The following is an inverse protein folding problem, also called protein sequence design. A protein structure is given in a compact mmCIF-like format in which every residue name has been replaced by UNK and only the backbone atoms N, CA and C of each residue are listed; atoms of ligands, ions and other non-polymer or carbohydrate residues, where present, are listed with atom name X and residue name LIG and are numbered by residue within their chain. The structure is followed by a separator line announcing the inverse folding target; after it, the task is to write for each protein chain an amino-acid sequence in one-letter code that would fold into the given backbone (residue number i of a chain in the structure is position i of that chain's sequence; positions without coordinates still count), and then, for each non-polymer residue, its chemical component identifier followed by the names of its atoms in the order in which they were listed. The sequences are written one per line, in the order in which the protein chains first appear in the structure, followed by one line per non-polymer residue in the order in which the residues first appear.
data_IF_210797106860
#
_entry.id   IF_210797106860
#
_cell.length_a   1.000
_cell.length_b   1.000
_cell.length_c   1.000
_cell.angle_alpha   90.00
_cell.angle_beta   90.00
_cell.angle_gamma   90.00
#
_symmetry.space_group_name_H-M   'P 1'
#
loop_
_entity.id
_entity.type
_entity.pdbx_description
1 polymer ?
#
# COMPACT_ATOMS: atom_id res chain seq x y z
N UNK A 1 24.04 -0.06 13.79
CA UNK A 1 22.72 0.34 13.41
C UNK A 1 21.53 -0.22 14.59
N UNK A 2 20.72 0.28 15.05
CA UNK A 2 19.78 -0.49 15.79
C UNK A 2 18.80 -0.61 14.85
N UNK A 3 18.11 -2.07 15.14
CA UNK A 3 16.79 -2.96 14.58
C UNK A 3 15.98 -2.09 14.73
N UNK A 4 14.78 -1.68 14.27
CA UNK A 4 13.32 -1.22 14.37
C UNK A 4 12.85 -1.81 14.72
N UNK A 5 12.07 -1.47 16.53
CA UNK A 5 10.86 -2.55 17.11
C UNK A 5 9.94 -2.99 15.97
N UNK A 6 9.73 -2.09 15.44
CA UNK A 6 7.90 -2.78 14.29
C UNK A 6 8.24 -2.20 13.04
N UNK A 7 8.11 -3.44 12.31
CA UNK A 7 8.19 -2.40 10.48
C UNK A 7 6.78 -2.54 10.07
N UNK A 8 6.26 -1.50 9.63
CA UNK A 8 5.32 -1.81 9.15
C UNK A 8 5.25 -1.45 7.26
N UNK A 9 5.01 -3.00 6.28
CA UNK A 9 5.03 -3.02 5.19
C UNK A 9 3.52 -2.94 4.34
N UNK A 10 3.50 -1.98 3.85
CA UNK A 10 2.52 -1.75 2.91
C UNK A 10 2.33 -1.50 1.43
N UNK A 11 2.23 -2.71 0.78
CA UNK A 11 1.93 -3.05 -0.95
C UNK A 11 1.06 -2.18 -1.06
N UNK A 12 1.37 -1.04 -2.47
CA UNK A 12 1.10 -0.45 -2.97
C UNK A 12 -0.51 -0.84 -3.57
N UNK A 13 -1.76 0.26 -3.88
CA UNK A 13 -2.83 -0.20 -3.93
C UNK A 13 -3.01 -0.32 -5.58
N UNK A 14 -4.22 -0.92 -5.90
CA UNK A 14 -4.40 -1.38 -7.12
C UNK A 14 -3.56 -0.47 -8.25
N UNK A 15 -2.75 -1.14 -9.40
CA UNK A 15 -2.18 -0.18 -10.66
C UNK A 15 -2.92 -0.92 -11.76
N UNK A 16 -2.81 0.17 -12.91
CA UNK A 16 -3.36 -0.14 -14.37
C UNK A 16 -2.13 -1.28 -14.56
N UNK A 17 -1.47 -2.19 -14.41
CA UNK A 17 -0.90 -3.07 -14.82
C UNK A 17 -1.28 -4.11 -13.86
N UNK A 18 -1.74 -3.72 -12.94
CA UNK A 18 -2.37 -5.18 -12.01
C UNK A 18 -3.72 -5.70 -12.64
N UNK A 19 -4.23 -4.69 -13.27
CA UNK A 19 -5.96 -4.54 -14.26
C UNK A 19 -5.47 -5.69 -15.37
N UNK A 20 -4.35 -5.13 -16.28
CA UNK A 20 -4.08 -5.39 -16.89
C UNK A 20 -3.68 -7.20 -16.71
N UNK A 21 -2.43 -7.65 -15.97
CA UNK A 21 -2.27 -8.39 -15.82
C UNK A 21 -3.42 -9.72 -15.28
N UNK A 22 -4.34 -9.07 -14.84
CA UNK A 22 -5.66 -9.81 -14.02
C UNK A 22 -6.08 -9.96 -15.11
N UNK A 23 -6.82 -9.27 -15.96
CA UNK A 23 -7.57 -10.11 -17.63
C UNK A 23 -6.80 -10.61 -18.30
N UNK A 24 -5.28 -10.94 -18.11
CA UNK A 24 -4.86 -11.71 -18.96
C UNK A 24 -5.05 -12.93 -18.48
N UNK A 25 -4.90 -13.09 -17.22
CA UNK A 25 -5.09 -14.24 -15.83
C UNK A 25 -6.16 -15.02 -16.34
N UNK A 26 -7.69 -14.11 -16.81
CA UNK A 26 -9.04 -14.68 -17.44
C UNK A 26 -9.40 -14.89 -18.20
N UNK A 27 -8.04 -14.85 -19.44
CA UNK A 27 -8.02 -14.88 -21.07
C UNK A 27 -8.37 -13.91 -21.40
N UNK A 28 -8.35 -12.29 -21.09
CA UNK A 28 -8.98 -11.57 -21.76
C UNK A 28 -7.74 -10.77 -22.06
N UNK A 29 -7.00 -10.83 -23.26
CA UNK A 29 -6.27 -10.14 -23.65
C UNK A 29 -6.47 -8.86 -24.72
N UNK A 30 -7.62 -8.00 -24.54
CA UNK A 30 -7.71 -6.77 -25.32
C UNK A 30 -6.93 -5.68 -24.79
N UNK A 31 -6.46 -5.95 -23.17
CA UNK A 31 -5.28 -4.65 -22.78
C UNK A 31 -4.00 -5.04 -23.15
N UNK A 32 -3.87 -5.72 -23.68
CA UNK A 32 -2.18 -5.84 -23.65
C UNK A 32 -2.43 -4.99 -25.52
N UNK A 33 -2.38 -3.83 -25.62
CA UNK A 33 -2.66 -3.29 -26.62
C UNK A 33 -0.72 -2.97 -26.89
N UNK A 34 -0.33 -2.10 -28.01
CA UNK A 34 0.68 -1.43 -28.35
C UNK A 34 1.20 -0.55 -27.34
N UNK A 35 0.47 0.63 -26.71
CA UNK A 35 0.46 1.61 -26.11
C UNK A 35 0.76 0.89 -24.66
N UNK A 36 0.30 -0.20 -24.17
CA UNK A 36 0.59 -0.65 -22.50
C UNK A 36 1.51 -1.60 -22.87
N UNK A 37 2.40 -1.84 -23.62
CA UNK A 37 3.10 -2.86 -23.56
C UNK A 37 4.86 -1.76 -23.79
N UNK A 38 4.22 -1.02 -23.95
CA UNK A 38 5.66 0.42 -23.81
C UNK A 38 5.88 0.86 -23.16
N UNK A 39 4.52 0.93 -21.82
CA UNK A 39 4.52 1.56 -20.70
C UNK A 39 5.82 1.29 -19.77
N UNK A 40 6.89 1.78 -19.31
CA UNK A 40 7.89 1.27 -18.22
C UNK A 40 7.28 0.70 -17.06
N UNK A 41 7.50 -0.26 -16.73
CA UNK A 41 7.17 -0.50 -15.17
C UNK A 41 7.18 0.34 -14.25
N UNK A 42 7.96 1.05 -14.06
CA UNK A 42 8.09 2.19 -12.99
C UNK A 42 6.91 3.44 -13.13
N UNK A 43 6.44 3.77 -14.17
CA UNK A 43 5.13 4.59 -14.99
C UNK A 43 4.20 4.63 -14.18
N UNK A 44 3.46 2.67 -14.16
CA UNK A 44 2.33 2.75 -13.94
C UNK A 44 1.95 3.80 -12.88
N UNK A 45 0.30 3.72 -12.68
CA UNK A 45 -0.33 4.40 -11.87
C UNK A 45 -1.08 3.92 -10.82
N UNK A 46 -1.64 4.51 -9.82
CA UNK A 46 -2.87 3.71 -9.06
C UNK A 46 -4.35 4.12 -10.61
N UNK A 47 -5.42 2.80 -10.51
CA UNK A 47 -6.29 2.83 -10.90
C UNK A 47 -7.43 3.79 -9.42
N UNK A 48 -8.41 3.86 -9.66
CA UNK A 48 -9.12 4.76 -9.07
C UNK A 48 -9.42 4.05 -7.79
N UNK A 49 -9.64 2.64 -7.87
CA UNK A 49 -9.57 1.66 -6.83
C UNK A 49 -8.42 1.94 -6.25
N UNK A 50 -7.18 1.57 -6.94
CA UNK A 50 -6.32 1.89 -6.17
C UNK A 50 -5.74 2.78 -5.22
N UNK A 51 -6.60 3.95 -5.72
CA UNK A 51 -6.47 5.23 -4.54
C UNK A 51 -7.48 4.70 -3.52
N UNK A 52 -8.94 4.78 -3.91
CA UNK A 52 -9.57 3.89 -2.87
C UNK A 52 -9.17 3.03 -1.40
N UNK A 53 -8.12 2.05 -2.00
CA UNK A 53 -7.29 1.46 -0.89
C UNK A 53 -6.19 2.31 -0.33
N UNK A 54 -5.81 2.92 -1.15
CA UNK A 54 -4.57 3.53 -0.60
C UNK A 54 -4.94 4.22 0.89
N UNK A 55 -6.50 5.47 0.05
CA UNK A 55 -6.94 6.75 1.29
C UNK A 55 -7.88 5.27 2.70
N UNK A 56 -8.34 4.31 2.78
CA UNK A 56 -8.61 3.06 3.53
C UNK A 56 -7.50 3.02 4.40
N UNK A 57 -6.54 2.55 3.92
CA UNK A 57 -5.18 2.03 5.34
C UNK A 57 -4.62 3.88 5.48
N UNK A 58 -4.84 4.22 4.90
CA UNK A 58 -4.02 5.87 5.40
C UNK A 58 -5.08 6.66 6.69
N UNK A 59 -6.41 6.22 6.46
CA UNK A 59 -7.66 6.57 7.73
C UNK A 59 -7.21 5.48 8.31
N UNK A 60 -7.19 4.25 8.56
CA UNK A 60 -6.86 3.21 9.56
C UNK A 60 -5.71 3.30 10.05
N UNK A 61 -4.52 4.10 9.51
CA UNK A 61 -2.90 4.31 10.36
C UNK A 61 -3.52 5.25 11.22
N UNK A 62 -4.13 6.27 10.84
CA UNK A 62 -4.24 7.58 11.39
C UNK A 62 -5.71 7.22 12.64
N UNK A 63 -6.51 6.74 12.75
CA UNK A 63 -7.19 6.05 13.37
C UNK A 63 -6.79 5.50 14.96
N UNK A 64 -5.53 4.48 13.91
CA UNK A 64 -4.46 4.05 14.95
C UNK A 64 -3.52 4.71 15.80
N UNK A 65 -3.73 5.91 15.69
CA UNK A 65 -2.78 7.17 16.50
C UNK A 65 -1.18 6.12 16.15
N UNK A 66 -0.68 5.54 14.63
CA UNK A 66 0.26 5.42 14.50
C UNK A 66 1.26 6.44 13.44
N UNK A 67 2.08 6.78 14.64
CA UNK A 67 3.63 7.95 14.47
C UNK A 67 4.71 6.53 14.13
N UNK A 68 5.46 6.95 12.75
CA UNK A 68 6.48 6.77 12.43
C UNK A 68 7.85 7.26 12.83
N UNK A 69 8.88 7.09 12.88
CA UNK A 69 10.16 7.83 12.76
C UNK A 69 10.78 7.89 11.53
N UNK A 70 10.47 6.73 10.58
CA UNK A 70 10.78 6.77 9.35
C UNK A 70 9.76 6.64 8.15
N UNK A 71 9.73 7.10 7.06
CA UNK A 71 8.89 6.70 6.06
C UNK A 71 9.32 6.22 4.60
N UNK A 72 9.60 5.73 4.50
CA UNK A 72 10.47 5.01 2.79
C UNK A 72 9.01 4.33 2.43
N UNK A 73 9.67 4.83 0.70
CA UNK A 73 8.89 4.96 -0.57
C UNK A 73 9.80 4.51 -1.42
N UNK A 74 9.34 3.79 -2.22
CA UNK A 74 9.63 3.34 -3.66
C UNK A 74 9.80 4.48 -4.81
N UNK A 75 10.39 4.53 -5.77
CA UNK A 75 10.77 5.58 -6.87
C UNK A 75 9.54 5.47 -7.82
N UNK A 76 8.31 4.45 -7.38
CA UNK A 76 7.75 3.73 -8.74
C UNK A 76 6.59 4.56 -8.86
N UNK A 77 5.78 4.71 -9.03
CA UNK A 77 4.89 5.74 -9.15
C UNK A 77 3.54 5.64 -8.42
N UNK A 78 2.84 4.53 -8.68
CA UNK A 78 1.61 3.35 -8.46
C UNK A 78 2.56 3.90 -6.52
N UNK A 79 3.43 3.35 -6.20
CA UNK A 79 3.85 3.53 -4.86
C UNK A 79 3.69 4.82 -4.36
N UNK A 80 4.57 5.66 -4.97
CA UNK A 80 4.21 7.29 -4.56
C UNK A 80 2.87 7.95 -4.58
N UNK A 81 1.82 7.50 -5.25
CA UNK A 81 0.70 7.64 -5.49
C UNK A 81 0.33 7.57 -4.16
N UNK A 82 0.62 5.66 -4.16
CA UNK A 82 -0.11 5.31 -2.74
C UNK A 82 0.09 6.40 -1.20
N UNK A 83 1.00 6.38 -1.30
CA UNK A 83 2.04 7.02 -0.35
C UNK A 83 1.05 8.74 -0.10
N UNK A 84 0.77 8.93 -0.87
CA UNK A 84 0.66 10.27 -1.37
C UNK A 84 -0.84 10.49 -0.72
N UNK A 85 -1.74 8.94 -1.12
CA UNK A 85 -3.07 9.19 -1.20
C UNK A 85 -3.11 9.10 0.61
N UNK A 86 -2.63 7.88 1.16
CA UNK A 86 -2.82 8.07 2.33
C UNK A 86 -2.58 9.00 3.16
N UNK A 87 -2.05 10.58 2.90
CA UNK A 87 -2.51 11.77 3.51
C UNK A 87 -1.59 11.34 4.81
N UNK A 88 -0.97 10.32 5.15
CA UNK A 88 -0.39 9.84 6.57
C UNK A 88 0.07 11.89 7.02
N UNK A 89 -0.07 12.48 8.60
CA UNK A 89 0.36 13.81 8.82
C UNK A 89 1.79 13.56 9.48
N UNK A 90 2.57 14.81 9.08
CA UNK A 90 3.63 14.62 9.16
C UNK A 90 4.67 13.76 8.58
N UNK A 91 4.18 12.77 8.01
CA UNK A 91 4.88 11.88 6.81
C UNK A 91 6.07 12.65 6.30
N UNK A 92 7.41 12.55 6.51
CA UNK A 92 8.44 12.70 5.61
C UNK A 92 9.11 11.60 4.98
N UNK A 93 8.10 11.57 3.50
CA UNK A 93 8.73 10.55 2.59
C UNK A 93 10.22 10.52 1.99
N UNK A 94 10.91 9.32 2.02
CA UNK A 94 12.57 8.86 1.32
C UNK A 94 12.16 7.96 0.59
N UNK A 95 12.72 8.48 -0.79
CA UNK A 95 12.61 7.45 -2.18
C UNK A 95 13.96 6.67 -1.47
N UNK A 96 13.74 5.16 -1.74
CA UNK A 96 14.84 4.18 -1.57
C UNK A 96 14.35 3.35 -2.72
N UNK A 97 15.97 3.13 -3.29
CA UNK A 97 16.09 2.03 -4.59
C UNK A 97 15.56 1.02 -4.00
N UNK A 98 15.70 0.29 -2.88
CA UNK A 98 14.93 -0.99 -2.68
C UNK A 98 13.95 -1.44 -3.01
N UNK A 99 13.61 -2.52 -3.37
CA UNK A 99 12.07 -2.83 -3.85
C UNK A 99 10.91 -2.59 -3.13
N UNK A 100 11.03 -2.13 -2.14
CA UNK A 100 10.08 -2.17 -1.31
C UNK A 100 8.50 -1.07 -1.56
N UNK A 101 7.60 -1.62 -1.63
CA UNK A 101 6.77 -0.60 -1.86
C UNK A 101 6.38 0.78 -0.98
N UNK A 102 5.95 0.38 0.46
CA UNK A 102 5.95 1.75 1.30
C UNK A 102 6.21 0.90 2.64
N UNK A 103 7.18 1.26 3.24
CA UNK A 103 7.53 1.32 4.58
C UNK A 103 7.62 2.09 5.98
N UNK A 104 6.87 2.24 6.56
CA UNK A 104 7.08 2.87 7.88
C UNK A 104 7.75 1.83 8.99
N UNK A 105 8.25 2.75 9.98
CA UNK A 105 9.21 2.10 10.76
C UNK A 105 9.30 3.17 12.37
N UNK A 106 9.01 2.16 13.14
CA UNK A 106 9.03 3.32 14.75
C UNK A 106 9.94 2.47 15.35
N UNK A 107 10.68 3.27 16.15
CA UNK A 107 11.85 3.26 17.20
C UNK A 107 11.13 3.19 19.01
N UNK A 108 9.55 3.46 18.80
CA UNK A 108 9.84 3.17 20.18
C UNK A 108 8.33 2.39 20.51
N UNK A 109 8.61 1.43 21.98
CA UNK A 109 7.93 0.13 21.52
C UNK A 109 6.29 0.70 21.81
N UNK A 110 5.40 0.26 21.22
CA UNK A 110 3.80 0.65 21.01
C UNK A 110 3.43 -0.65 21.91
N UNK A 111 2.09 -0.20 23.03
CA UNK A 111 1.57 -2.03 23.39
C UNK A 111 1.24 -2.51 22.17
N UNK A 112 1.67 -3.71 21.97
CA UNK A 112 1.77 -5.19 20.84
C UNK A 112 0.04 -4.97 21.01
N UNK A 113 -0.73 -4.64 19.98
CA UNK A 113 -1.96 -5.31 19.49
C UNK A 113 -1.23 -6.57 18.60
N UNK A 114 -1.76 -7.49 19.18
CA UNK A 114 -1.46 -8.83 18.77
C UNK A 114 -1.70 -9.49 17.58
N UNK A 115 -0.96 -9.67 16.25
CA UNK A 115 -1.24 -9.99 15.62
C UNK A 115 -2.75 -10.88 14.78
N UNK A 116 -3.08 -11.71 16.04
CA UNK A 116 -4.01 -12.69 15.45
C UNK A 116 -5.18 -11.60 16.49
N UNK A 117 -5.28 -10.88 16.78
CA UNK A 117 -6.77 -9.76 17.26
C UNK A 117 -6.84 -8.69 16.23
N UNK A 118 -5.86 -8.68 15.37
CA UNK A 118 -6.26 -7.54 13.83
C UNK A 118 -6.77 -8.63 12.63
N UNK A 119 -6.29 -9.99 12.38
CA UNK A 119 -7.49 -11.30 11.64
C UNK A 119 -8.15 -11.35 12.21
N UNK A 120 -8.68 -11.57 13.44
CA UNK A 120 -10.27 -11.79 13.55
C UNK A 120 -10.72 -10.42 14.10
N UNK A 121 -10.29 -9.68 14.07
CA UNK A 121 -11.33 -8.00 13.83
C UNK A 121 -12.11 -7.71 12.16
N UNK A 122 -10.81 -8.24 11.36
CA UNK A 122 -10.86 -7.92 9.66
C UNK A 122 -11.84 -9.45 9.56
N UNK A 123 -12.09 -10.18 9.84
CA UNK A 123 -12.77 -11.66 9.39
C UNK A 123 -14.64 -11.35 10.30
N UNK A 124 -14.41 -10.50 11.32
CA UNK A 124 -15.71 -9.67 11.92
C UNK A 124 -16.31 -9.04 11.03
N UNK A 125 -15.29 -8.19 10.38
CA UNK A 125 -16.08 -7.11 9.53
C UNK A 125 -16.62 -7.37 8.13
N UNK A 126 -15.90 -8.58 7.67
CA UNK A 126 -16.32 -9.35 6.33
C UNK A 126 -17.72 -9.99 6.91
N UNK A 127 -18.05 -10.53 7.80
CA UNK A 127 -19.30 -11.18 7.77
C UNK A 127 -20.60 -9.72 8.47
N UNK A 128 -20.02 -8.98 8.90
CA UNK A 128 -21.21 -7.68 8.63
C UNK A 128 -21.33 -7.14 7.80
N UNK A 129 -20.61 -7.11 6.66
CA UNK A 129 -21.12 -6.57 5.13
C UNK A 129 -21.69 -7.86 4.32
N UNK A 130 -21.98 -8.81 4.53
CA UNK A 130 -22.37 -9.73 4.05
C UNK A 130 -24.26 -10.24 3.93
N UNK A 131 -24.82 -8.77 5.19
CA UNK A 131 -26.14 -9.57 5.46
C UNK A 131 -27.06 -7.83 5.29
#
# INVERSE_FOLDING_TARGET
MSMPLDLYVIRHGESEANVIVQAGEQGDNSLYTQDNVTVPDRSWRLTATGRKQADCIGRWLVSQQQLFDRYMVSPYVRTRETAATMALPKAKWRRTVCCVNVLGVRSTPSPRTNSKQLRAQLELQEHRSAV
#
